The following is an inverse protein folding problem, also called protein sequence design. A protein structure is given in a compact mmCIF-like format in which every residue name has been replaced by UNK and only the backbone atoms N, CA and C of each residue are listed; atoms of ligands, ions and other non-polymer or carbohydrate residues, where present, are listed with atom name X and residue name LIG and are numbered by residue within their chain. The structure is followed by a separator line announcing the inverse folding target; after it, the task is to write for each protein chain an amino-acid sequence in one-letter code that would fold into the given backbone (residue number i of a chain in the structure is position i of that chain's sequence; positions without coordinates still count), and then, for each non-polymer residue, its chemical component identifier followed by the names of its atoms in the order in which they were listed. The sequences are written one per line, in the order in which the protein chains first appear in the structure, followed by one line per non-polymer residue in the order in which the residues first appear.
data_IF_162140267024
#
_entry.id   IF_162140267024
#
_cell.length_a   1.000
_cell.length_b   1.000
_cell.length_c   1.000
_cell.angle_alpha   90.00
_cell.angle_beta   90.00
_cell.angle_gamma   90.00
#
_symmetry.space_group_name_H-M   'P 1'
#
loop_
_entity.id
_entity.type
_entity.pdbx_description
1 polymer ?
#
# COMPACT_ATOMS: atom_id res chain seq x y z
N UNK A 1 6.55 2.80 0.77
CA UNK A 1 5.57 3.45 0.45
C UNK A 1 5.80 3.22 -1.51
N UNK A 2 4.36 2.93 -2.27
CA UNK A 2 4.10 2.95 -3.16
C UNK A 2 3.25 3.85 -3.91
N UNK A 3 3.83 4.23 -5.03
CA UNK A 3 2.87 5.22 -5.88
C UNK A 3 2.73 4.85 -7.28
N UNK A 4 1.21 5.07 -7.66
CA UNK A 4 1.48 4.40 -8.65
C UNK A 4 1.36 6.03 -9.89
N UNK A 5 2.07 5.50 -11.32
CA UNK A 5 2.25 6.38 -12.61
C UNK A 5 1.72 5.89 -13.81
N UNK A 6 0.54 6.76 -14.21
CA UNK A 6 -0.04 5.89 -15.55
C UNK A 6 0.42 6.83 -16.48
N UNK A 7 0.34 6.16 -17.78
CA UNK A 7 0.25 6.97 -19.07
C UNK A 7 -1.21 7.01 -19.43
N UNK A 8 -1.44 8.60 -19.77
CA UNK A 8 -3.06 8.50 -20.15
C UNK A 8 -3.53 8.50 -21.62
N UNK A 9 -4.19 8.92 -22.29
CA UNK A 9 -4.40 8.41 -23.75
C UNK A 9 -4.24 9.63 -24.39
N UNK A 10 -3.89 10.79 -23.82
CA UNK A 10 -3.08 12.09 -24.42
C UNK A 10 -1.93 12.44 -24.16
N UNK A 11 -1.01 10.85 -23.73
CA UNK A 11 0.32 10.87 -23.60
C UNK A 11 1.00 11.20 -22.13
N UNK A 12 -0.10 11.89 -21.20
CA UNK A 12 0.46 12.58 -20.53
C UNK A 12 1.04 11.70 -18.79
N UNK A 13 1.98 11.82 -17.75
CA UNK A 13 1.80 10.76 -17.04
C UNK A 13 0.92 11.24 -15.71
N UNK A 14 0.16 10.31 -15.02
CA UNK A 14 -0.51 10.57 -14.02
C UNK A 14 -0.12 10.40 -13.06
N UNK A 15 0.23 10.92 -12.31
CA UNK A 15 0.63 9.96 -10.74
C UNK A 15 -0.76 10.32 -9.32
N UNK A 16 -0.90 9.08 -9.01
CA UNK A 16 -2.53 8.74 -8.62
C UNK A 16 -1.94 9.27 -6.91
N UNK A 17 -2.83 10.27 -6.06
CA UNK A 17 -2.62 10.77 -4.86
C UNK A 17 -1.01 10.81 -4.11
N UNK A 18 -0.23 11.41 -4.73
CA UNK A 18 1.27 11.10 -4.61
C UNK A 18 1.35 12.25 -3.23
N UNK A 19 0.53 13.33 -3.42
CA UNK A 19 0.76 13.92 -1.51
C UNK A 19 0.02 12.95 -0.61
N UNK A 20 -0.81 12.06 -0.65
CA UNK A 20 -1.47 11.24 0.37
C UNK A 20 -0.47 9.98 0.68
N UNK A 21 0.60 9.95 -0.29
CA UNK A 21 1.76 8.93 0.17
C UNK A 21 2.72 9.10 0.39
N UNK A 22 2.90 10.74 0.64
CA UNK A 22 4.12 11.48 1.19
C UNK A 22 3.96 11.81 2.81
N UNK A 23 2.29 12.01 2.90
CA UNK A 23 1.76 12.19 4.21
C UNK A 23 2.00 11.03 5.22
N UNK A 24 1.11 10.07 4.74
CA UNK A 24 1.66 8.48 5.00
C UNK A 24 3.11 8.09 5.29
N UNK A 25 3.78 8.51 4.25
CA UNK A 25 5.12 8.38 4.90
C UNK A 25 5.72 9.10 6.01
N UNK A 26 5.26 10.35 6.08
CA UNK A 26 5.75 10.80 7.37
C UNK A 26 5.02 10.19 8.50
N UNK A 27 3.93 9.57 8.60
CA UNK A 27 3.03 8.84 9.92
C UNK A 27 3.99 7.60 10.13
N UNK A 28 4.44 7.17 8.78
CA UNK A 28 5.17 5.78 8.59
C UNK A 28 6.39 6.11 9.44
N UNK A 29 7.34 7.16 9.57
CA UNK A 29 8.59 7.71 9.70
C UNK A 29 8.39 7.91 11.32
N UNK A 30 6.99 8.84 11.86
CA UNK A 30 7.16 9.05 13.33
C UNK A 30 7.09 7.42 14.29
N UNK A 31 6.54 6.53 13.70
CA UNK A 31 6.68 5.29 14.22
C UNK A 31 7.92 4.86 14.87
N UNK A 32 9.12 5.16 14.10
CA UNK A 32 9.99 4.26 13.89
C UNK A 32 11.54 5.47 14.17
N UNK A 33 10.90 6.86 14.66
CA UNK A 33 11.72 7.95 15.16
C UNK A 33 12.88 8.75 13.53
N UNK A 34 12.39 8.25 12.30
CA UNK A 34 12.48 8.50 11.18
C UNK A 34 12.17 10.34 11.39
N UNK A 35 13.08 11.08 10.83
CA UNK A 35 12.57 13.02 10.29
C UNK A 35 11.53 12.50 9.04
N UNK A 36 10.55 13.47 9.85
CA UNK A 36 9.74 13.33 8.05
C UNK A 36 10.27 14.14 6.88
N UNK A 37 10.27 14.28 6.22
CA UNK A 37 10.40 14.16 4.90
C UNK A 37 9.28 15.81 4.32
N UNK A 38 9.66 16.77 3.61
CA UNK A 38 8.56 17.82 3.38
C UNK A 38 8.04 16.96 2.33
N UNK A 39 6.86 17.33 1.94
CA UNK A 39 5.77 16.93 0.93
C UNK A 39 6.33 17.18 -0.38
N UNK A 40 7.01 18.72 -0.26
CA UNK A 40 7.60 19.17 -1.93
C UNK A 40 8.48 18.72 -2.34
N UNK A 41 9.29 18.29 -1.32
CA UNK A 41 10.71 17.15 -1.60
C UNK A 41 10.46 15.91 -2.06
N UNK A 42 9.81 15.16 -1.38
CA UNK A 42 8.83 13.79 -1.64
C UNK A 42 8.37 13.92 -3.20
N UNK A 43 7.35 14.73 -3.61
CA UNK A 43 6.69 14.79 -4.53
C UNK A 43 7.97 15.14 -6.10
N UNK A 44 8.45 16.28 -5.39
CA UNK A 44 9.95 16.17 -6.54
C UNK A 44 10.52 15.09 -6.68
N UNK A 45 11.10 13.56 -5.59
CA UNK A 45 11.76 12.92 -5.63
C UNK A 45 11.20 11.96 -6.78
N UNK A 46 9.88 11.71 -6.59
CA UNK A 46 8.78 10.82 -7.20
C UNK A 46 8.82 11.28 -8.55
N UNK A 47 8.74 12.91 -8.96
CA UNK A 47 8.58 13.12 -10.12
C UNK A 47 9.59 13.08 -11.28
N UNK A 48 10.63 13.38 -10.35
CA UNK A 48 12.08 13.13 -11.33
C UNK A 48 12.47 11.15 -11.24
N UNK A 49 12.18 10.63 -10.32
CA UNK A 49 12.32 8.85 -10.66
C UNK A 49 11.14 8.75 -11.55
N UNK A 50 10.30 8.92 -11.88
CA UNK A 50 8.84 8.77 -13.13
C UNK A 50 9.30 9.07 -14.60
N UNK A 51 10.12 10.71 -14.20
CA UNK A 51 10.53 10.95 -15.45
C UNK A 51 12.22 10.25 -15.89
N UNK A 52 12.68 10.02 -15.52
CA UNK A 52 14.23 9.37 -15.92
C UNK A 52 13.80 7.72 -15.94
N UNK A 53 12.66 7.21 -16.14
CA UNK A 53 11.98 5.92 -16.08
C UNK A 53 11.15 5.44 -17.07
N UNK A 54 10.46 7.04 -17.64
CA UNK A 54 9.95 6.65 -18.97
C UNK A 54 8.27 5.71 -18.85
N UNK A 55 7.88 4.81 -17.76
CA UNK A 55 7.37 3.92 -17.37
C UNK A 55 6.98 3.56 -16.00
N UNK A 56 5.84 3.24 -15.75
CA UNK A 56 5.14 2.88 -14.32
C UNK A 56 6.21 2.52 -13.09
N UNK A 57 6.57 3.81 -12.63
CA UNK A 57 7.51 3.39 -11.79
C UNK A 57 7.00 3.39 -10.31
N UNK A 58 7.16 2.22 -9.89
CA UNK A 58 6.99 1.97 -8.38
C UNK A 58 8.14 2.19 -7.51
N UNK A 59 7.82 3.15 -7.10
CA UNK A 59 9.13 4.07 -6.18
C UNK A 59 9.06 3.37 -4.48
N UNK A 60 10.09 2.42 -3.86
CA UNK A 60 9.88 2.31 -3.01
C UNK A 60 10.89 2.89 -1.77
N UNK A 61 10.23 3.90 -0.95
CA UNK A 61 11.61 4.56 0.23
C UNK A 61 11.47 2.97 0.91
N UNK A 62 12.66 3.10 1.45
CA UNK A 62 13.87 2.21 2.30
C UNK A 62 14.69 2.85 3.72
N UNK A 63 14.13 2.88 4.16
CA UNK A 63 15.19 3.37 5.20
C UNK A 63 16.03 2.16 5.54
N UNK A 64 17.56 2.22 5.15
CA UNK A 64 18.26 1.34 5.44
C UNK A 64 19.47 1.78 6.30
N UNK A 65 20.00 1.93 7.43
CA UNK A 65 20.82 2.53 8.23
C UNK A 65 20.92 4.02 8.27
N UNK A 66 21.66 3.97 9.62
CA UNK A 66 21.94 5.06 10.38
C UNK A 66 23.30 5.82 9.24
N UNK A 67 22.95 6.93 8.74
CA UNK A 67 22.07 8.00 8.90
C UNK A 67 20.94 7.56 7.61
N UNK A 68 19.80 7.98 8.05
CA UNK A 68 18.55 7.60 7.30
C UNK A 68 18.51 8.03 6.18
N UNK A 69 18.24 6.86 4.79
CA UNK A 69 18.58 7.36 3.93
C UNK A 69 17.45 6.95 3.29
N UNK A 70 16.58 7.78 2.64
CA UNK A 70 15.73 7.54 1.70
C UNK A 70 15.86 6.99 0.34
N UNK A 71 16.08 5.95 0.13
CA UNK A 71 16.30 4.73 -1.06
C UNK A 71 15.12 4.51 -2.22
N UNK A 72 14.76 5.42 -3.38
CA UNK A 72 13.62 5.61 -4.23
C UNK A 72 13.80 4.18 -5.04
N UNK A 73 13.24 3.10 -4.66
CA UNK A 73 13.91 1.70 -5.80
C UNK A 73 12.59 1.34 -6.82
N UNK A 74 13.33 0.92 -7.87
CA UNK A 74 11.92 0.91 -9.02
C UNK A 74 11.61 -0.53 -8.73
N UNK A 75 10.81 -1.03 -7.74
CA UNK A 75 10.15 -2.48 -7.74
C UNK A 75 10.05 -2.99 -9.03
N UNK A 76 10.05 -4.29 -9.07
CA UNK A 76 9.44 -4.97 -10.11
C UNK A 76 8.04 -5.67 -9.67
N UNK A 77 6.57 -5.01 -10.65
CA UNK A 77 5.73 -5.83 -10.31
C UNK A 77 5.94 -6.78 -10.35
N UNK A 78 5.20 -7.60 -8.80
CA UNK A 78 5.13 -9.30 -8.80
C UNK A 78 4.21 -9.34 -9.51
N UNK A 79 4.36 -10.62 -10.11
CA UNK A 79 3.90 -11.61 -11.07
C UNK A 79 2.48 -11.75 -11.10
N UNK A 80 1.80 -10.80 -9.82
CA UNK A 80 0.27 -11.12 -9.30
C UNK A 80 -0.51 -10.12 -10.61
N UNK A 81 0.43 -9.04 -11.33
CA UNK A 81 0.26 -8.10 -12.29
C UNK A 81 -0.18 -9.02 -13.27
N UNK A 82 -0.16 -10.27 -13.68
CA UNK A 82 -0.63 -11.12 -15.25
C UNK A 82 -2.24 -10.99 -15.03
N UNK A 83 -2.49 -10.43 -16.07
CA UNK A 83 -4.40 -10.04 -16.48
C UNK A 83 -5.20 -11.35 -15.69
N UNK A 84 -4.44 -12.64 -15.68
CA UNK A 84 -5.14 -13.99 -15.10
C UNK A 84 -5.37 -13.73 -14.00
N UNK A 85 -4.83 -12.99 -12.69
CA UNK A 85 -5.07 -13.26 -11.54
C UNK A 85 -6.20 -11.96 -11.12
N UNK A 86 -6.44 -10.98 -11.51
CA UNK A 86 -7.53 -10.16 -11.48
C UNK A 86 -8.90 -10.42 -11.89
N UNK A 87 -8.95 -11.06 -12.26
CA UNK A 87 -10.54 -11.64 -12.65
C UNK A 87 -10.66 -12.88 -11.84
N UNK A 88 -10.05 -13.98 -11.53
CA UNK A 88 -10.10 -14.90 -10.66
C UNK A 88 -10.02 -14.14 -9.03
N UNK A 89 -11.45 -14.94 -8.26
CA UNK A 89 -11.16 -15.12 -6.89
C UNK A 89 -10.03 -15.49 -6.20
N UNK A 90 -9.51 -14.86 -5.37
CA UNK A 90 -8.56 -16.14 -4.63
C UNK A 90 -9.13 -16.56 -3.22
N UNK A 91 -8.84 -17.96 -2.60
CA UNK A 91 -8.86 -18.45 -1.37
C UNK A 91 -7.96 -17.68 -0.43
N UNK A 92 -8.58 -17.16 0.49
CA UNK A 92 -7.90 -16.39 1.81
C UNK A 92 -8.21 -17.69 3.18
N UNK A 93 -6.62 -17.75 3.91
CA UNK A 93 -6.30 -18.33 5.13
C UNK A 93 -6.54 -17.36 6.21
N UNK A 94 -7.07 -17.98 7.50
CA UNK A 94 -6.64 -16.74 8.65
C UNK A 94 -5.50 -17.27 9.34
N UNK A 95 -4.21 -16.39 9.45
CA UNK A 95 -3.25 -16.78 9.86
C UNK A 95 -2.88 -16.95 11.89
N UNK A 96 -3.13 -17.70 12.40
CA UNK A 96 -3.58 -17.76 13.90
C UNK A 96 -2.63 -18.31 14.62
N UNK A 97 -1.13 -18.89 14.36
CA UNK A 97 0.43 -19.04 14.75
C UNK A 97 0.93 -17.87 15.06
N UNK A 98 0.63 -16.46 14.51
CA UNK A 98 1.45 -15.51 13.98
C UNK A 98 0.31 -13.97 14.14
N UNK A 99 0.65 -12.94 15.17
CA UNK A 99 -0.05 -11.65 14.77
C UNK A 99 1.00 -11.02 14.52
N UNK A 100 -0.07 -9.82 13.68
CA UNK A 100 0.83 -9.44 12.12
C UNK A 100 1.78 -7.78 13.48
N UNK A 101 0.86 -7.25 14.45
CA UNK A 101 1.05 -5.99 15.13
C UNK A 101 0.44 -6.61 16.50
N UNK A 102 1.21 -6.08 17.15
CA UNK A 102 0.83 -6.17 19.09
C UNK A 102 -0.39 -4.61 19.01
N UNK A 103 -1.37 -4.89 20.06
CA UNK A 103 -2.71 -3.72 19.81
C UNK A 103 -2.19 -2.61 19.71
N UNK A 104 -0.63 -1.95 20.97
CA UNK A 104 0.11 -1.25 20.40
C UNK A 104 1.44 -0.70 20.11
N UNK A 105 1.55 -1.89 19.26
CA UNK A 105 2.93 -1.62 18.04
C UNK A 105 2.25 -0.66 17.18
N UNK A 106 3.24 -1.26 16.30
CA UNK A 106 3.40 -0.46 14.93
C UNK A 106 2.43 -1.03 13.96
N UNK A 107 1.39 -1.26 14.38
CA UNK A 107 0.49 -2.00 12.99
C UNK A 107 0.40 -0.85 12.26
N UNK A 108 -0.18 0.30 12.69
CA UNK A 108 -0.13 1.33 12.05
C UNK A 108 0.20 1.88 10.65
N UNK A 109 1.53 1.85 11.10
CA UNK A 109 2.52 2.37 10.24
C UNK A 109 2.98 1.33 8.93
N UNK A 110 3.76 2.04 7.77
CA UNK A 110 4.08 1.18 7.14
C UNK A 110 6.16 0.37 6.96
N UNK A 111 6.03 0.32 8.14
CA UNK A 111 6.91 -0.64 8.08
C UNK A 111 7.97 -1.62 8.14
N UNK A 112 9.04 -1.99 7.94
CA UNK A 112 9.03 -3.72 7.21
C UNK A 112 9.17 -4.66 8.14
N UNK A 113 9.13 -4.33 9.47
CA UNK A 113 8.90 -4.97 10.97
C UNK A 113 7.78 -5.65 10.62
N UNK A 114 6.57 -5.19 10.13
CA UNK A 114 5.20 -5.49 10.21
C UNK A 114 4.85 -6.50 8.69
N UNK A 115 6.18 -6.75 7.89
CA UNK A 115 5.92 -7.54 6.82
C UNK A 115 6.82 -8.89 6.55
N UNK A 116 7.98 -8.54 6.87
CA UNK A 116 9.45 -9.34 7.12
C UNK A 116 8.90 -10.63 8.04
N UNK A 117 7.87 -10.84 9.10
CA UNK A 117 7.83 -11.96 9.81
C UNK A 117 6.70 -12.73 8.92
N UNK A 118 6.00 -11.72 8.62
CA UNK A 118 4.44 -12.41 8.17
C UNK A 118 4.88 -13.05 6.91
N UNK A 119 6.03 -13.37 5.78
CA UNK A 119 6.42 -14.36 4.79
C UNK A 119 6.08 -15.54 5.22
N UNK A 120 6.81 -16.28 6.06
CA UNK A 120 7.02 -17.84 6.36
C UNK A 120 5.25 -18.12 6.89
N UNK A 121 4.46 -17.75 7.00
CA UNK A 121 3.29 -17.88 7.52
C UNK A 121 2.28 -17.88 6.06
N UNK A 122 2.76 -16.65 5.22
CA UNK A 122 2.37 -16.95 3.89
C UNK A 122 2.46 -17.77 3.11
N UNK A 123 3.72 -18.24 3.19
CA UNK A 123 4.58 -19.15 2.40
C UNK A 123 3.77 -21.04 2.99
N UNK A 124 3.32 -20.97 4.24
CA UNK A 124 2.98 -22.18 4.44
C UNK A 124 1.43 -22.19 4.10
N UNK A 125 0.63 -20.57 4.48
CA UNK A 125 -0.90 -20.62 3.78
C UNK A 125 -0.72 -21.22 2.13
N UNK A 126 0.34 -20.89 1.49
CA UNK A 126 0.30 -21.13 -0.66
C UNK A 126 0.86 -22.62 -0.39
N UNK A 127 1.37 -22.86 0.80
CA UNK A 127 1.11 -24.64 0.25
C UNK A 127 0.02 -25.90 0.51
N UNK A 128 -0.67 -24.87 1.52
CA UNK A 128 -2.14 -25.20 1.38
C UNK A 128 -3.21 -24.69 0.18
N UNK A 129 -2.70 -24.29 -0.56
CA UNK A 129 -3.32 -23.43 -1.81
C UNK A 129 -4.13 -22.32 -1.43
N UNK A 130 -3.77 -21.48 -0.67
CA UNK A 130 -4.35 -20.47 0.17
C UNK A 130 -3.51 -19.15 -0.40
N UNK A 131 -4.07 -18.53 -1.13
CA UNK A 131 -2.91 -16.97 -1.90
C UNK A 131 -2.79 -15.92 -1.14
N UNK A 132 -3.79 -15.71 -0.18
CA UNK A 132 -3.97 -14.61 0.51
C UNK A 132 -4.05 -14.67 1.85
N UNK A 133 -3.75 -14.14 2.99
CA UNK A 133 -3.61 -13.94 4.46
C UNK A 133 -4.02 -13.31 5.38
N UNK A 134 -5.34 -13.40 6.17
CA UNK A 134 -5.81 -12.70 6.88
C UNK A 134 -5.26 -12.78 8.28
N UNK A 135 -5.82 -11.45 8.81
CA UNK A 135 -5.24 -11.42 10.14
C UNK A 135 -6.41 -10.78 10.77
N UNK A 136 -6.58 -11.49 12.01
CA UNK A 136 -7.49 -11.38 13.15
C UNK A 136 -6.67 -10.41 14.21
N UNK A 137 -7.66 -9.27 15.29
CA UNK A 137 -6.79 -8.80 16.05
C UNK A 137 -6.22 -9.32 17.22
N UNK A 138 -5.00 -9.26 17.51
CA UNK A 138 -4.21 -9.63 18.50
C UNK A 138 -4.35 -9.66 19.64
N UNK A 139 -5.66 -9.20 19.99
CA UNK A 139 -5.42 -9.20 21.94
C UNK A 139 -6.68 -10.09 22.02
N UNK A 140 -8.14 -10.32 21.19
CA UNK A 140 -8.64 -11.25 21.32
C UNK A 140 -8.96 -12.29 20.71
N UNK A 141 -8.60 -12.10 19.26
CA UNK A 141 -8.34 -13.06 18.02
C UNK A 141 -9.99 -13.21 17.68
N UNK A 142 -10.77 -11.71 17.43
CA UNK A 142 -12.33 -12.24 17.54
C UNK A 142 -12.71 -11.84 15.83
N UNK A 143 -11.95 -10.14 16.45
CA UNK A 143 -12.28 -9.68 14.83
C UNK A 143 -11.46 -9.32 14.19
N UNK A 144 -11.82 -9.32 12.07
CA UNK A 144 -10.53 -9.09 11.26
C UNK A 144 -10.06 -8.08 11.25
N UNK A 145 -8.95 -7.91 10.95
CA UNK A 145 -7.59 -6.60 11.16
C UNK A 145 -7.97 -6.40 9.72
N UNK A 146 -7.12 -6.81 8.82
CA UNK A 146 -6.75 -6.95 7.53
C UNK A 146 -6.25 -7.95 6.80
N UNK A 147 -6.20 -7.97 5.77
CA UNK A 147 -5.55 -9.23 4.80
C UNK A 147 -4.20 -8.29 4.57
N UNK A 148 -3.13 -9.16 4.26
CA UNK A 148 -1.50 -8.94 4.06
C UNK A 148 -1.22 -6.93 4.04
N UNK A 149 -2.49 -6.49 3.64
CA UNK A 149 -2.33 -5.18 2.99
C UNK A 149 -3.56 -4.67 3.66
N UNK A 150 -4.79 -4.28 3.16
CA UNK A 150 -6.09 -3.97 3.72
C UNK A 150 -6.87 -4.62 3.20
N UNK A 151 -8.09 -4.51 3.69
CA UNK A 151 -9.25 -5.50 2.99
C UNK A 151 -11.15 -4.56 3.61
N UNK A 152 -11.94 -5.27 2.53
CA UNK A 152 -13.37 -4.49 3.43
C UNK A 152 -14.47 -5.66 2.85
N UNK A 153 -15.52 -6.02 3.36
CA UNK A 153 -16.63 -6.77 3.01
C UNK A 153 -17.60 -5.35 2.81
N UNK A 154 -18.63 -5.83 1.31
CA UNK A 154 -19.69 -5.74 1.25
C UNK A 154 -21.00 -6.45 1.27
N UNK A 155 -21.93 -5.81 1.65
CA UNK A 155 -23.61 -6.41 2.14
C UNK A 155 -24.16 -5.55 0.72
N UNK A 156 -25.26 -5.91 0.78
CA UNK A 156 -26.18 -5.90 -0.30
C UNK A 156 -27.25 -6.19 0.59
N UNK A 157 -28.43 -4.57 0.62
CA UNK A 157 -29.43 -5.18 1.06
C UNK A 157 -30.47 -4.53 0.48
N UNK A 158 -31.41 -5.49 -0.40
CA UNK A 158 -32.35 -5.03 -1.33
C UNK A 158 -31.30 -3.89 -2.10
N UNK A 159 -31.99 -2.82 -2.28
CA UNK A 159 -31.24 -1.93 -3.22
C UNK A 159 -30.08 -1.20 -2.71
N UNK A 160 -29.86 -1.12 -1.27
CA UNK A 160 -28.44 -0.43 -0.69
C UNK A 160 -27.57 -1.61 -0.78
N UNK A 161 -26.17 -0.48 -0.85
CA UNK A 161 -25.00 -1.33 -1.04
C UNK A 161 -24.53 -0.70 0.56
N UNK A 162 -23.54 -1.82 1.63
CA UNK A 162 -22.88 -1.33 2.16
C UNK A 162 -21.64 -2.32 2.19
N UNK A 163 -20.24 -1.15 2.40
CA UNK A 163 -19.16 -1.08 2.04
C UNK A 163 -18.71 -0.83 3.70
N UNK A 164 -18.23 -1.85 4.47
CA UNK A 164 -17.97 -2.48 5.63
C UNK A 164 -16.44 -2.59 5.65
N UNK A 165 -15.58 -1.79 6.13
CA UNK A 165 -13.64 -1.69 6.59
C UNK A 165 -13.72 -1.94 7.97
N UNK A 166 -12.25 -2.75 8.01
CA UNK A 166 -12.08 -2.51 9.78
C UNK A 166 -11.67 -1.16 9.84
N UNK A 167 -11.72 -0.56 11.21
CA UNK A 167 -11.10 0.54 11.73
C UNK A 167 -10.53 -0.22 12.96
N UNK A 168 -9.46 -0.94 13.22
CA UNK A 168 -8.34 -0.48 14.38
C UNK A 168 -7.49 0.55 14.02
N UNK A 169 -6.93 0.63 15.32
CA UNK A 169 -6.12 1.97 15.92
C UNK A 169 -4.59 0.88 14.60
N UNK A 170 -4.52 0.05 14.87
CA UNK A 170 -3.28 -0.83 14.25
C UNK A 170 -2.97 -1.45 13.17
N UNK A 171 -3.85 -0.90 12.55
CA UNK A 171 -3.52 -1.29 10.91
C UNK A 171 -3.29 -0.10 10.27
N UNK A 172 -2.36 -0.29 8.99
CA UNK A 172 -1.86 0.58 8.00
C UNK A 172 -3.37 1.45 7.16
N UNK A 173 -3.42 2.52 7.27
CA UNK A 173 -4.57 3.50 6.55
C UNK A 173 -4.08 3.51 5.05
N UNK A 174 -5.29 2.43 4.60
CA UNK A 174 -4.30 2.60 3.13
C UNK A 174 -4.88 2.85 2.26
N UNK A 175 -4.34 3.95 1.46
CA UNK A 175 -4.80 5.28 0.41
C UNK A 175 -5.41 4.28 -0.65
N UNK A 176 -5.52 3.21 -1.20
CA UNK A 176 -6.25 2.39 -1.99
C UNK A 176 -7.98 2.01 -1.37
N UNK A 177 -7.42 1.59 0.00
CA UNK A 177 -8.97 1.39 0.91
C UNK A 177 -9.40 2.84 0.85
N UNK A 178 -8.95 3.92 1.76
CA UNK A 178 -9.74 5.11 1.34
C UNK A 178 -10.21 5.67 0.03
N UNK A 179 -9.64 5.54 -1.07
CA UNK A 179 -10.10 5.48 -2.38
C UNK A 179 -11.22 4.81 -2.47
N UNK A 180 -11.18 3.84 -2.57
CA UNK A 180 -12.84 3.04 -2.48
C UNK A 180 -13.45 3.09 -2.08
N UNK A 181 -13.62 3.67 -0.68
CA UNK A 181 -14.70 4.57 0.00
C UNK A 181 -15.26 5.67 -0.08
N UNK A 182 -14.26 6.91 -0.38
CA UNK A 182 -14.70 7.87 -1.41
C UNK A 182 -15.56 7.37 -2.41
N UNK A 183 -15.01 6.62 -3.51
CA UNK A 183 -15.87 5.99 -4.82
C UNK A 183 -17.00 5.54 -3.82
N UNK A 184 -17.22 4.54 -3.23
CA UNK A 184 -18.93 4.05 -2.62
C UNK A 184 -19.77 5.15 -2.41
N UNK A 185 -19.00 5.85 -1.88
CA UNK A 185 -20.12 7.09 -1.11
C UNK A 185 -20.60 7.92 -2.58
N UNK A 186 -19.54 8.42 -3.67
CA UNK A 186 -20.32 8.64 -4.77
C UNK A 186 -21.30 8.40 -5.60
N UNK A 187 -20.95 6.45 -5.42
CA UNK A 187 -21.98 5.54 -6.39
C UNK A 187 -23.35 5.94 -5.12
N UNK A 188 -23.59 6.57 -4.10
CA UNK A 188 -24.63 6.69 -3.21
C UNK A 188 -24.79 5.50 -2.05
N UNK A 189 -23.06 4.10 -2.15
CA UNK A 189 -23.16 3.32 -0.84
C UNK A 189 -23.09 4.07 0.30
N UNK A 190 -23.81 3.00 1.14
CA UNK A 190 -23.31 3.51 2.80
C UNK A 190 -21.73 3.06 2.43
N UNK A 191 -21.07 3.28 3.84
CA UNK A 191 -19.76 3.59 4.39
C UNK A 191 -19.93 3.38 5.89
N UNK A 192 -19.66 2.40 6.26
CA UNK A 192 -19.04 1.79 8.12
C UNK A 192 -17.64 1.51 7.94
N UNK A 193 -17.21 2.13 8.84
CA UNK A 193 -15.57 2.09 9.76
C UNK A 193 -15.80 1.49 10.92
N UNK A 194 -15.47 0.36 11.22
CA UNK A 194 -16.05 -0.44 12.95
C UNK A 194 -15.16 -1.73 12.65
N UNK A 195 -15.17 -2.23 13.98
CA UNK A 195 -14.60 -3.50 14.39
C UNK A 195 -15.31 -4.23 13.40
N UNK A 196 -14.94 -5.80 12.98
CA UNK A 196 -16.00 -6.52 12.25
C UNK A 196 -15.46 -7.54 13.09
N UNK A 197 -16.27 -8.63 13.59
CA UNK A 197 -16.35 -9.91 14.42
C UNK A 197 -15.86 -10.84 13.13
N UNK A 198 -15.48 -12.48 13.24
CA UNK A 198 -14.97 -12.77 12.29
C UNK A 198 -16.39 -13.76 12.15
N UNK A 199 -17.40 -13.88 13.02
CA UNK A 199 -19.18 -14.58 12.65
C UNK A 199 -19.58 -14.06 11.85
N UNK A 200 -19.32 -12.48 11.66
CA UNK A 200 -20.06 -11.37 10.54
C UNK A 200 -19.76 -11.68 9.30
N UNK A 201 -18.63 -12.23 8.88
CA UNK A 201 -17.82 -12.38 7.47
C UNK A 201 -18.88 -13.21 6.54
N UNK A 202 -19.85 -14.02 7.13
CA UNK A 202 -20.92 -14.87 6.75
C UNK A 202 -21.86 -14.24 5.59
N UNK A 203 -21.73 -12.98 6.52
CA UNK A 203 -23.00 -12.37 6.02
C UNK A 203 -22.74 -11.04 4.77
N UNK A 204 -21.37 -11.28 4.22
CA UNK A 204 -20.85 -10.12 3.27
C UNK A 204 -20.90 -11.46 1.65
N UNK A 205 -21.99 -10.30 0.92
CA UNK A 205 -21.77 -10.55 -0.53
C UNK A 205 -20.55 -10.58 -1.14
N UNK A 206 -19.43 -9.57 -0.65
CA UNK A 206 -17.99 -9.13 -1.45
C UNK A 206 -17.46 -9.29 -0.30
N UNK A 207 -16.12 -10.17 -0.99
CA UNK A 207 -15.00 -9.93 0.36
C UNK A 207 -13.96 -9.29 -0.59
N UNK A 208 -13.17 -8.34 -0.42
CA UNK A 208 -11.72 -8.01 -0.75
C UNK A 208 -10.33 -7.74 0.14
N UNK A 209 -9.67 -8.28 -0.51
CA UNK A 209 -8.15 -7.60 -0.14
C UNK A 209 -8.04 -5.97 -0.84
N UNK A 210 -7.40 -5.79 -0.53
CA UNK A 210 -6.85 -3.89 -1.08
C UNK A 210 -5.61 -3.39 -0.73
N UNK A 211 -4.70 -3.27 -1.77
CA UNK A 211 -3.53 -2.76 -1.62
C UNK A 211 -3.02 -2.25 -3.28
N UNK A 212 -2.26 -1.35 -2.77
CA UNK A 212 -1.56 -0.67 -3.74
C UNK A 212 -0.63 -1.64 -4.89
N UNK A 213 -0.17 -2.70 -4.54
CA UNK A 213 0.41 -3.99 -5.38
C UNK A 213 -0.96 -4.96 -6.16
N UNK A 214 -1.58 -5.23 -4.86
CA UNK A 214 -2.87 -6.58 -5.36
C UNK A 214 -3.91 -5.45 -5.84
N UNK A 215 -3.97 -4.01 -6.24
CA UNK A 215 -5.12 -3.69 -6.29
C UNK A 215 -6.09 -4.18 -5.55
N UNK A 216 -7.53 -3.95 -6.25
CA UNK A 216 -8.49 -4.75 -5.16
C UNK A 216 -8.68 -6.32 -5.88
N UNK A 217 -8.48 -7.48 -4.74
CA UNK A 217 -8.75 -8.87 -5.09
C UNK A 217 -10.05 -9.66 -4.48
N UNK A 218 -10.42 -9.95 -5.53
CA UNK A 218 -11.63 -10.57 -4.87
C UNK A 218 -11.48 -11.87 -3.96
N UNK A 219 -12.12 -12.01 -3.02
CA UNK A 219 -11.77 -13.57 -1.80
C UNK A 219 -13.24 -13.89 -2.32
N UNK A 220 -12.86 -15.15 -2.96
CA UNK A 220 -14.12 -16.45 -3.12
C UNK A 220 -13.91 -17.28 -1.68
N UNK A 221 -13.46 -17.41 -0.70
CA UNK A 221 -13.71 -18.56 0.44
C UNK A 221 -12.67 -17.45 1.35
N UNK A 222 -12.96 -17.42 2.56
CA UNK A 222 -12.13 -17.50 3.66
C UNK A 222 -12.30 -18.57 4.74
N UNK A 223 -10.96 -19.00 4.96
CA UNK A 223 -11.28 -20.20 6.19
C UNK A 223 -10.48 -19.87 6.97
N UNK A 224 -11.06 -20.58 8.59
CA UNK A 224 -10.45 -20.49 9.66
C UNK A 224 -10.12 -22.16 10.18
N UNK A 225 -8.41 -22.14 9.52
CA UNK A 225 -8.27 -24.16 10.18
C UNK A 225 -8.84 -24.37 11.82
N UNK A 226 -8.78 -23.68 12.67
CA UNK A 226 -8.68 -23.82 13.73
C UNK A 226 -10.44 -24.46 13.99
N UNK A 227 -10.78 -23.80 13.56
CA UNK A 227 -12.51 -24.02 13.82
C UNK A 227 -12.94 -24.46 12.18
N UNK A 228 -12.52 -24.79 11.74
CA UNK A 228 -12.53 -25.82 10.14
C UNK A 228 -13.90 -25.03 9.75
N UNK A 229 -14.38 -23.20 10.07
CA UNK A 229 -14.97 -22.42 9.62
C UNK A 229 -14.84 -21.97 7.75
N UNK A 230 -15.35 -21.79 6.97
CA UNK A 230 -15.42 -21.66 5.88
C UNK A 230 -16.61 -21.00 5.50
N UNK A 231 -16.38 -19.83 4.66
CA UNK A 231 -17.01 -18.65 4.17
C UNK A 231 -17.14 -18.02 2.45
N UNK A 232 -17.77 -18.92 1.59
CA UNK A 232 -17.63 -18.70 0.52
C UNK A 232 -18.10 -17.10 -0.43
N UNK A 233 -18.06 -17.16 -1.28
CA UNK A 233 -18.37 -15.21 -2.02
C UNK A 233 -18.73 -16.00 -3.11
N UNK A 234 -18.89 -16.76 -3.61
CA UNK A 234 -18.81 -17.04 -4.88
C UNK A 234 -17.38 -17.29 -5.90
N UNK A 235 -17.29 -17.94 -7.28
CA UNK A 235 -16.30 -17.85 -7.87
C UNK A 235 -15.99 -17.16 -8.84
N UNK A 236 -16.68 -15.63 -9.26
CA UNK A 236 -16.48 -14.67 -10.14
C UNK A 236 -16.45 -13.62 -9.05
N UNK A 237 -15.65 -12.52 -9.79
CA UNK A 237 -15.62 -10.98 -9.26
C UNK A 237 -16.68 -10.62 -9.35
N UNK A 238 -17.51 -9.92 -7.89
CA UNK A 238 -18.90 -9.60 -8.23
C UNK A 238 -19.03 -8.05 -8.54
N UNK A 239 -19.75 -7.61 -9.30
CA UNK A 239 -20.27 -6.30 -9.47
C UNK A 239 -19.71 -5.19 -8.53
N UNK A 240 -20.40 -4.86 -7.45
CA UNK A 240 -19.94 -4.16 -6.59
C UNK A 240 -18.02 -3.99 -6.69
N UNK A 241 -17.27 -4.92 -6.59
CA UNK A 241 -16.09 -5.18 -6.82
C UNK A 241 -15.51 -4.37 -8.25
N UNK A 242 -16.12 -4.92 -9.13
CA UNK A 242 -15.99 -4.08 -10.51
C UNK A 242 -16.02 -3.01 -10.96
N UNK A 243 -17.39 -2.28 -10.17
CA UNK A 243 -17.25 -1.54 -10.24
C UNK A 243 -16.27 -0.43 -9.86
N UNK A 244 -15.75 -0.69 -8.73
CA UNK A 244 -14.91 0.15 -8.11
C UNK A 244 -13.29 0.12 -8.72
N UNK A 245 -13.22 -1.56 -8.94
CA UNK A 245 -11.88 -1.73 -9.83
C UNK A 245 -11.71 -0.26 -10.85
N UNK A 246 -12.81 -0.88 -11.75
CA UNK A 246 -13.21 0.03 -13.13
C UNK A 246 -13.52 1.16 -12.83
N UNK A 247 -13.83 1.99 -12.32
CA UNK A 247 -13.70 3.56 -11.67
C UNK A 247 -12.53 4.24 -11.58
N UNK A 248 -11.80 3.21 -10.17
CA UNK A 248 -10.69 4.04 -9.88
C UNK A 248 -9.56 3.60 -10.77
N UNK A 249 -9.32 2.69 -11.44
CA UNK A 249 -8.92 2.45 -13.11
C UNK A 249 -8.74 3.74 -13.80
N UNK A 250 -10.24 4.06 -14.57
CA UNK A 250 -10.35 5.05 -15.43
C UNK A 250 -9.84 6.34 -14.70
N UNK A 251 -9.94 6.88 -13.79
CA UNK A 251 -9.88 7.69 -12.98
C UNK A 251 -7.89 8.07 -12.83
N UNK A 252 -7.14 6.69 -12.47
CA UNK A 252 -5.83 6.74 -12.34
C UNK A 252 -5.27 6.90 -14.02
N UNK A 253 -6.01 6.64 -15.02
CA UNK A 253 -5.30 6.32 -16.45
C UNK A 253 -6.26 7.97 -17.30
N UNK A 254 -7.00 8.69 -16.27
CA UNK A 254 -7.32 9.66 -16.99
C UNK A 254 -8.41 9.58 -18.17
N UNK A 255 -9.21 8.58 -17.78
CA UNK A 255 -10.04 8.42 -18.60
C UNK A 255 -11.64 8.74 -18.22
N UNK A 256 -11.77 8.62 -16.80
CA UNK A 256 -12.90 9.63 -16.41
C UNK A 256 -12.04 10.96 -15.36
N UNK A 257 -13.19 11.75 -15.76
CA UNK A 257 -13.32 13.01 -14.52
C UNK A 257 -12.59 12.85 -12.94
N UNK A 258 -11.83 13.35 -12.67
CA UNK A 258 -11.41 13.40 -11.73
C UNK A 258 -11.67 14.26 -10.95
N UNK A 259 -13.41 14.16 -10.16
CA UNK A 259 -13.63 14.65 -9.24
C UNK A 259 -12.94 14.62 -7.82
N UNK A 260 -11.86 14.01 -7.54
CA UNK A 260 -11.29 14.10 -6.11
C UNK A 260 -10.36 14.89 -5.67
N UNK A 261 -9.17 15.40 -7.05
CA UNK A 261 -8.74 15.79 -7.61
C UNK A 261 -7.03 14.40 -6.77
N UNK A 262 -7.54 13.52 -6.89
CA UNK A 262 -6.30 12.36 -7.11
C UNK A 262 -5.54 12.36 -7.67
N UNK A 263 -5.54 13.19 -9.18
CA UNK A 263 -4.83 12.74 -10.22
C UNK A 263 -3.49 13.64 -10.48
N UNK A 264 -2.34 14.37 -10.06
CA UNK A 264 -1.16 14.96 -10.14
C UNK A 264 -0.56 14.55 -11.73
N UNK A 265 -0.79 15.72 -12.76
CA UNK A 265 -0.33 15.50 -13.90
C UNK A 265 1.22 15.44 -13.75
N UNK A 266 2.20 14.94 -14.73
CA UNK A 266 4.05 15.18 -14.70
C UNK A 266 3.96 16.17 -16.28
N UNK A 267 4.63 16.99 -15.56
CA UNK A 267 4.71 18.47 -16.62
C UNK A 267 6.07 18.22 -17.04
N UNK A 268 6.19 19.09 -18.36
CA UNK A 268 7.42 19.19 -18.83
C UNK A 268 8.50 19.60 -17.68
N UNK A 269 8.20 20.99 -16.82
CA UNK A 269 9.43 21.81 -15.86
C UNK A 269 9.36 20.97 -15.36
N UNK A 270 8.68 19.86 -14.81
CA UNK A 270 9.08 18.49 -13.60
C UNK A 270 10.21 17.37 -14.48
N UNK A 271 10.46 17.65 -15.60
CA UNK A 271 11.64 17.00 -16.00
C UNK A 271 12.52 17.48 -16.23
N UNK A 272 12.59 19.00 -16.23
CA UNK A 272 14.07 20.00 -16.05
C UNK A 272 14.53 19.69 -14.94
N UNK A 273 15.88 19.20 -14.77
CA UNK A 273 16.98 19.35 -13.34
C UNK A 273 17.20 20.70 -13.62
N UNK A 274 16.87 21.45 -12.63
CA UNK A 274 17.08 22.83 -12.69
C UNK A 274 19.09 22.59 -12.77
N UNK A 275 19.48 23.25 -13.67
CA UNK A 275 21.20 23.15 -13.81
C UNK A 275 21.85 23.84 -12.21
N UNK A 276 21.34 24.74 -11.68
CA UNK A 276 22.23 25.45 -10.81
C UNK A 276 21.40 25.32 -9.21
N UNK A 277 20.33 24.23 -8.67
CA UNK A 277 20.00 24.20 -7.19
C UNK A 277 21.32 23.56 -6.32
N UNK A 278 21.87 24.59 -6.05
CA UNK A 278 22.92 23.52 -4.34
C UNK A 278 21.48 23.25 -3.80
N UNK A 279 21.76 22.09 -3.08
CA UNK A 279 21.05 21.57 -1.83
C UNK A 279 20.79 22.52 -0.96
N UNK A 280 19.71 22.99 -0.86
CA UNK A 280 19.59 23.83 0.45
C UNK A 280 20.25 23.33 1.55
N UNK A 281 20.86 23.67 2.14
CA UNK A 281 21.31 23.28 3.86
C UNK A 281 19.78 23.11 4.64
N UNK A 282 19.62 22.80 4.79
CA UNK A 282 18.01 22.54 6.49
C UNK A 282 19.27 22.35 7.12
N UNK A 283 19.29 23.79 7.81
CA UNK A 283 20.22 24.04 9.38
C UNK A 283 19.14 23.49 10.24
N UNK A 284 19.30 21.99 10.55
CA UNK A 284 18.95 21.58 11.62
C UNK A 284 20.03 21.91 12.77
N UNK A 285 19.37 22.24 14.01
CA UNK A 285 20.54 22.59 14.84
C UNK A 285 20.53 21.71 15.76
N UNK A 286 21.76 20.73 15.81
CA UNK A 286 21.56 19.00 16.02
C UNK A 286 22.67 19.82 17.52
N UNK A 287 22.00 19.40 18.74
CA UNK A 287 22.25 18.92 19.82
C UNK A 287 23.38 17.53 20.12
N UNK A 288 24.02 18.32 20.54
CA UNK A 288 25.37 16.60 20.08
C UNK A 288 25.27 15.83 21.47
N UNK A 289 24.76 14.80 21.24
CA UNK A 289 24.64 13.22 22.42
C UNK A 289 26.28 12.56 22.20
N UNK A 290 27.41 13.07 21.64
CA UNK A 290 28.76 12.48 22.14
C UNK A 290 28.83 10.95 21.72
N UNK A 291 28.46 9.89 20.85
CA UNK A 291 28.54 8.44 20.45
C UNK A 291 29.42 8.85 19.51
N UNK A 292 30.23 7.79 19.04
CA UNK A 292 31.55 7.47 18.69
C UNK A 292 31.13 6.75 17.18
N UNK A 293 31.32 7.11 16.19
CA UNK A 293 30.99 6.05 14.68
C UNK A 293 32.03 5.50 14.52
N UNK A 294 31.99 4.28 13.86
CA UNK A 294 32.41 3.16 13.71
C UNK A 294 32.30 2.63 12.12
N UNK A 295 33.80 3.19 11.62
CA UNK A 295 33.59 2.61 9.99
C UNK A 295 34.13 1.41 9.83
N UNK A 296 33.12 0.82 8.59
CA UNK A 296 33.38 -0.54 7.59
C UNK A 296 33.38 -0.10 6.91
N UNK A 297 34.45 0.06 5.80
CA UNK A 297 34.49 -0.73 4.28
C UNK A 297 34.40 -1.97 4.13
N UNK A 298 33.63 -2.60 3.12
CA UNK A 298 33.17 -3.74 2.10
C UNK A 298 33.01 -3.89 0.94
N UNK A 299 34.05 -3.97 0.12
CA UNK A 299 33.68 -4.36 -1.25
C UNK A 299 32.35 -4.30 -2.08
N UNK A 300 32.55 -3.48 -3.64
CA UNK A 300 32.31 -4.24 -4.57
C UNK A 300 32.59 -5.45 -5.24
N UNK A 301 31.68 -6.36 -5.71
CA UNK A 301 31.77 -6.53 -7.39
C UNK A 301 30.49 -7.74 -7.89
N UNK A 302 29.83 -7.13 -8.54
CA UNK A 302 29.05 -8.59 -9.31
C UNK A 302 28.73 -7.03 -11.00
N UNK A 303 28.95 -7.32 -11.73
CA UNK A 303 28.87 -6.95 -13.16
C UNK A 303 27.63 -6.68 -13.91
N UNK A 304 26.21 -5.99 -13.18
CA UNK A 304 25.11 -6.29 -13.53
C UNK A 304 25.12 -4.48 -13.57
N UNK A 305 24.98 -4.33 -14.82
CA UNK A 305 24.70 -2.54 -15.28
C UNK A 305 23.26 -2.26 -14.47
N UNK A 306 22.69 -2.11 -13.35
CA UNK A 306 21.63 -1.63 -12.79
C UNK A 306 21.66 -0.18 -13.20
N UNK A 307 21.05 0.52 -13.83
CA UNK A 307 20.60 1.89 -13.76
C UNK A 307 20.06 2.05 -12.26
N UNK A 308 21.77 3.43 -12.00
CA UNK A 308 21.89 4.02 -10.35
C UNK A 308 20.23 4.27 -9.67
N UNK A 309 20.07 3.91 -8.94
CA UNK A 309 19.22 4.61 -7.80
C UNK A 309 19.27 5.81 -7.33
N UNK A 310 18.35 6.65 -7.34
CA UNK A 310 18.31 7.58 -7.04
C UNK A 310 18.40 7.67 -5.50
N UNK A 311 19.46 8.37 -5.16
CA UNK A 311 20.19 8.48 -3.67
C UNK A 311 19.77 9.73 -3.17
N UNK A 312 18.78 9.97 -2.36
CA UNK A 312 18.86 11.34 -1.58
C UNK A 312 18.86 11.19 -0.10
N UNK A 313 20.82 11.95 0.06
CA UNK A 313 20.67 12.18 1.39
C UNK A 313 19.91 13.41 2.43
N UNK A 314 18.98 12.40 3.03
CA UNK A 314 18.69 13.35 4.12
C UNK A 314 19.62 13.66 5.21
N UNK A 315 20.54 15.16 5.17
CA UNK A 315 20.77 15.33 6.62
C UNK A 315 20.17 15.33 7.96
N UNK A 316 20.80 14.55 8.94
CA UNK A 316 19.78 14.34 10.02
C UNK A 316 20.68 15.97 11.01
#
# INVERSE_FOLDING_TARGET
MKVWAHRSPDGSINLFRSAAHAAHLNVSASYVTIPGIPESHFLRCIKMAVARNGRTTLLRGTSLHSPPRLRLVRASQPDYTNRVHVLRPLPASVIEDFDRAAPRGTGGAKVSGNYAPVIRHTDKARAQAFHVTLHLDAQTRTCIEEFSTSGFGIKKVGIEVVVVVPDPKNIVQSITSDSCLALAESFGWRVEKREIPWSECKFFDEVIAVGTAASLLSIRLLARPSTSEKFLFGEATGECTLKLQSVLRDIMRGKNEDQFGWVDVLKEEDLLLAKDEKPEELLLTVVNTGFPVINEDVHEKSGVVFNAPVEVRVKA
#
